data_IF_306208350243
#
_entry.id   IF_306208350243
#
_cell.length_a   1.000
_cell.length_b   1.000
_cell.length_c   1.000
_cell.angle_alpha   90.00
_cell.angle_beta   90.00
_cell.angle_gamma   90.00
#
_symmetry.space_group_name_H-M   'P 1'
#
loop_
_entity.id
_entity.type
_entity.pdbx_description
1 polymer ?
#
# COMPACT_ATOMS: atom_id res chain seq x y z
N UNK A 1 -27.21 4.98 -10.08
CA UNK A 1 -27.79 4.86 -8.49
C UNK A 1 -26.78 4.55 -7.75
N UNK A 2 -25.57 4.38 -7.11
CA UNK A 2 -25.09 3.85 -6.27
C UNK A 2 -25.60 3.40 -5.07
N UNK A 3 -25.70 2.19 -4.63
CA UNK A 3 -26.12 1.81 -3.03
C UNK A 3 -25.46 1.67 -2.09
N UNK A 4 -25.82 1.87 -0.96
CA UNK A 4 -25.29 2.38 0.46
C UNK A 4 -24.17 1.80 0.83
N UNK A 5 -23.78 0.60 0.32
CA UNK A 5 -22.85 -0.87 0.14
C UNK A 5 -21.75 -0.42 -1.02
N UNK A 6 -21.47 0.67 -1.29
CA UNK A 6 -20.79 0.57 -2.83
C UNK A 6 -19.66 -0.53 -3.35
N UNK A 7 -18.99 -1.37 -1.95
CA UNK A 7 -18.48 -2.23 -2.64
C UNK A 7 -17.47 -1.67 -3.15
N UNK A 8 -16.71 -0.53 -3.29
CA UNK A 8 -16.34 -0.27 -4.37
C UNK A 8 -14.60 -0.15 -4.29
N UNK A 9 -13.67 -1.10 -4.96
CA UNK A 9 -12.60 -1.27 -4.81
C UNK A 9 -11.90 0.13 -5.45
N UNK A 10 -12.79 1.05 -5.57
CA UNK A 10 -12.32 2.21 -6.60
C UNK A 10 -11.93 3.43 -5.52
N UNK A 11 -13.10 3.18 -4.37
CA UNK A 11 -13.29 4.19 -3.02
C UNK A 11 -11.68 3.78 -2.35
N UNK A 12 -10.62 3.23 -2.46
CA UNK A 12 -9.61 3.28 -1.46
C UNK A 12 -8.38 3.23 -2.45
N UNK A 13 -8.38 3.30 -3.53
CA UNK A 13 -7.60 3.54 -4.64
C UNK A 13 -6.30 4.50 -4.19
N UNK A 14 -6.60 6.20 -3.53
CA UNK A 14 -6.13 6.89 -3.21
C UNK A 14 -6.14 7.18 -2.21
N UNK A 15 -6.56 6.69 -1.31
CA UNK A 15 -6.49 6.49 0.47
C UNK A 15 -5.21 7.02 1.28
N UNK A 16 -4.04 6.07 0.44
CA UNK A 16 -3.31 6.37 1.15
C UNK A 16 -2.31 7.74 0.71
N UNK A 17 -2.72 8.12 -0.67
CA UNK A 17 -2.33 9.80 -0.96
C UNK A 17 -3.20 10.37 -0.21
N UNK A 18 -4.25 10.35 0.35
CA UNK A 18 -4.94 11.11 1.23
C UNK A 18 -4.05 10.94 2.69
N UNK A 19 -3.88 10.04 2.77
CA UNK A 19 -3.23 10.06 4.29
C UNK A 19 -1.81 10.28 4.55
N UNK A 20 -0.98 9.85 3.60
CA UNK A 20 0.04 10.65 3.22
C UNK A 20 0.41 12.36 3.35
N UNK A 21 -0.64 13.19 2.95
CA UNK A 21 -0.59 14.42 2.40
C UNK A 21 -0.91 14.90 4.00
N UNK A 22 -1.82 13.92 4.92
CA UNK A 22 -2.24 14.78 6.13
C UNK A 22 -1.10 14.80 7.25
N UNK A 23 -0.17 13.42 6.87
CA UNK A 23 0.58 12.93 7.83
C UNK A 23 2.08 13.06 7.57
N UNK A 24 2.04 12.94 6.48
CA UNK A 24 3.29 13.33 5.65
C UNK A 24 3.98 11.76 5.29
N UNK A 25 5.10 11.15 4.98
CA UNK A 25 5.37 9.91 4.77
C UNK A 25 5.33 9.66 3.33
N UNK A 26 6.44 8.68 2.94
CA UNK A 26 5.71 7.73 1.19
C UNK A 26 4.77 6.79 0.84
N UNK A 27 4.07 6.67 0.32
CA UNK A 27 3.33 4.90 -0.28
C UNK A 27 3.58 5.43 -1.58
N UNK A 28 3.12 4.49 -2.39
CA UNK A 28 3.16 3.47 -3.43
C UNK A 28 2.18 4.35 -4.73
N UNK A 29 1.10 4.60 -4.43
CA UNK A 29 0.67 5.16 -5.29
C UNK A 29 0.21 6.97 -5.04
N UNK A 30 1.18 7.83 -6.13
CA UNK A 30 1.50 9.27 -5.52
C UNK A 30 1.06 9.92 -7.11
N UNK A 31 0.79 11.26 -6.88
CA UNK A 31 0.69 12.07 -8.32
C UNK A 31 1.45 12.21 -8.95
N UNK A 32 2.78 11.93 -7.85
CA UNK A 32 4.23 12.75 -8.74
C UNK A 32 4.77 11.53 -9.43
N UNK A 33 3.91 10.95 -9.90
CA UNK A 33 4.34 9.93 -11.25
C UNK A 33 3.91 10.81 -12.47
N UNK A 34 3.07 11.66 -12.48
CA UNK A 34 2.37 11.58 -13.68
C UNK A 34 3.04 13.19 -14.26
N UNK A 35 3.77 13.17 -15.42
CA UNK A 35 4.45 14.13 -16.76
C UNK A 35 3.77 15.59 -16.51
N UNK A 36 2.36 15.81 -15.87
CA UNK A 36 2.33 17.51 -15.90
C UNK A 36 2.11 17.66 -14.66
N UNK A 37 3.00 17.47 -13.18
CA UNK A 37 2.70 17.62 -12.46
C UNK A 37 4.46 17.75 -11.67
N UNK A 38 4.06 19.48 -11.18
CA UNK A 38 4.89 19.93 -10.99
C UNK A 38 6.08 19.47 -9.86
N UNK A 39 5.46 18.41 -9.47
CA UNK A 39 6.18 17.30 -7.98
C UNK A 39 6.78 15.79 -8.49
N UNK A 40 7.84 15.84 -9.08
CA UNK A 40 8.39 14.42 -9.17
C UNK A 40 8.92 13.68 -7.91
N UNK A 41 8.87 12.46 -8.08
CA UNK A 41 10.26 11.35 -7.39
C UNK A 41 11.44 11.68 -7.65
N UNK A 42 12.06 11.60 -6.51
CA UNK A 42 14.01 11.88 -7.19
C UNK A 42 13.94 10.22 -7.72
N UNK A 43 14.83 10.11 -8.53
CA UNK A 43 15.57 9.08 -9.27
C UNK A 43 15.56 7.85 -8.26
N UNK A 44 16.26 7.77 -7.23
CA UNK A 44 16.42 7.20 -6.37
C UNK A 44 15.35 6.60 -5.10
N UNK A 45 14.40 7.38 -5.22
CA UNK A 45 13.19 7.59 -4.15
C UNK A 45 11.84 6.97 -4.89
N UNK A 46 11.77 6.45 -6.55
CA UNK A 46 10.60 6.28 -7.27
C UNK A 46 10.41 4.79 -6.34
N UNK A 47 8.67 4.53 -5.96
CA UNK A 47 8.51 3.65 -5.13
C UNK A 47 8.16 2.58 -6.14
N UNK A 48 8.65 1.21 -5.77
CA UNK A 48 8.74 -0.35 -6.60
C UNK A 48 7.73 -0.48 -7.55
N UNK A 49 6.34 -0.12 -7.43
CA UNK A 49 5.25 -0.04 -7.78
C UNK A 49 5.44 0.80 -8.95
N UNK A 50 4.54 0.30 -10.12
CA UNK A 50 4.36 1.31 -11.40
C UNK A 50 2.82 2.08 -11.45
N UNK A 51 2.63 3.00 -12.12
CA UNK A 51 1.45 3.74 -12.29
C UNK A 51 0.28 3.01 -13.04
N UNK A 52 -0.38 2.77 -12.33
CA UNK A 52 -1.93 1.72 -12.27
C UNK A 52 -1.97 0.86 -11.78
N UNK A 53 -0.64 0.12 -10.96
CA UNK A 53 -1.32 -0.82 -10.19
C UNK A 53 -2.39 -1.01 -9.18
N UNK A 54 -2.95 0.57 -8.26
CA UNK A 54 -3.87 0.95 -7.61
C UNK A 54 -5.02 0.34 -8.01
N UNK A 55 -5.00 0.36 -9.12
CA UNK A 55 -6.43 0.00 -9.82
C UNK A 55 -7.13 -1.53 -9.89
N UNK A 56 -5.97 -2.11 -9.90
CA UNK A 56 -5.22 -4.05 -9.73
C UNK A 56 -4.31 -4.42 -8.66
N UNK A 57 -4.76 -3.95 -7.53
CA UNK A 57 -3.97 -4.60 -6.15
C UNK A 57 -3.67 -6.32 -6.01
N UNK A 58 -4.76 -6.67 -6.34
CA UNK A 58 -5.04 -8.09 -6.54
C UNK A 58 -4.28 -8.84 -7.49
N UNK A 59 -3.23 -8.35 -8.50
CA UNK A 59 -2.48 -8.48 -9.69
C UNK A 59 -1.16 -8.30 -8.92
N UNK A 60 -1.07 -7.86 -7.86
CA UNK A 60 0.58 -7.50 -7.36
C UNK A 60 0.77 -8.98 -6.68
N UNK A 61 2.14 -9.04 -6.38
CA UNK A 61 3.18 -10.44 -6.44
C UNK A 61 4.14 -10.46 -5.07
N UNK A 62 4.98 -9.22 -5.37
CA UNK A 62 6.01 -9.25 -4.72
C UNK A 62 6.68 -8.17 -4.60
N UNK A 63 7.26 -7.44 -3.26
CA UNK A 63 8.13 -6.46 -3.41
C UNK A 63 9.74 -6.62 -2.89
N UNK A 64 10.39 -6.79 -3.57
CA UNK A 64 11.98 -6.82 -3.56
C UNK A 64 12.56 -5.83 -2.78
N UNK A 65 12.15 -4.63 -2.65
CA UNK A 65 12.81 -3.79 -1.46
C UNK A 65 11.62 -3.54 -0.64
N UNK A 66 11.22 -4.30 0.21
CA UNK A 66 9.80 -4.11 1.22
C UNK A 66 10.29 -3.22 2.17
N UNK A 67 11.83 -3.55 2.65
CA UNK A 67 12.38 -2.78 4.04
C UNK A 67 12.66 -1.42 3.79
N UNK A 68 12.56 -0.62 2.85
CA UNK A 68 12.32 0.79 2.11
C UNK A 68 10.53 1.32 3.00
N UNK A 69 9.51 0.32 3.19
CA UNK A 69 8.47 0.38 3.51
C UNK A 69 8.55 0.51 5.28
N UNK A 70 8.21 1.38 6.04
CA UNK A 70 7.84 0.91 7.32
C UNK A 70 5.99 0.56 7.88
N UNK A 71 4.92 0.70 7.04
CA UNK A 71 4.24 -0.32 6.95
C UNK A 71 3.61 -0.89 5.83
N UNK A 72 3.12 -2.01 5.66
CA UNK A 72 2.28 -3.01 4.78
C UNK A 72 0.64 -2.59 4.98
N UNK A 73 -0.22 -2.26 4.14
CA UNK A 73 -1.64 -2.37 4.67
C UNK A 73 -2.22 -3.01 3.20
N UNK A 74 -2.67 -4.19 3.90
CA UNK A 74 -3.46 -5.03 3.04
C UNK A 74 -4.85 -4.98 2.95
N UNK A 75 -5.87 -5.16 2.29
CA UNK A 75 -7.32 -5.31 2.14
C UNK A 75 -7.62 -6.52 1.60
N UNK A 76 -8.17 -8.07 2.72
CA UNK A 76 -8.78 -9.28 2.35
C UNK A 76 -9.10 -9.95 3.43
N UNK A 77 -9.96 -10.98 2.95
CA UNK A 77 -10.93 -11.90 4.19
C UNK A 77 -9.17 -12.52 4.42
N UNK A 78 -8.20 -12.44 5.40
CA UNK A 78 -7.18 -13.48 5.95
C UNK A 78 -7.06 -13.65 7.10
N UNK A 79 -7.45 -15.44 7.17
CA UNK A 79 -7.50 -15.98 8.11
C UNK A 79 -6.68 -16.42 8.92
N UNK A 80 -5.37 -16.05 8.41
CA UNK A 80 -3.83 -15.97 9.20
C UNK A 80 -2.92 -14.90 8.67
N UNK A 81 -3.34 -13.77 9.21
CA UNK A 81 -2.48 -12.37 8.97
C UNK A 81 -1.58 -12.54 8.90
N UNK A 82 -0.55 -12.69 9.84
CA UNK A 82 0.83 -12.76 10.31
C UNK A 82 1.33 -14.75 8.98
N UNK A 83 0.82 -15.22 8.59
CA UNK A 83 1.18 -16.25 7.76
C UNK A 83 1.74 -15.37 5.85
N UNK A 84 0.93 -14.44 5.99
CA UNK A 84 1.26 -13.75 4.43
C UNK A 84 2.80 -13.81 4.53
N UNK A 85 2.87 -12.91 4.89
CA UNK A 85 4.79 -12.55 4.64
C UNK A 85 5.62 -13.37 4.90
N UNK A 86 5.19 -15.00 5.73
CA UNK A 86 6.38 -16.23 5.83
C UNK A 86 6.87 -16.57 4.66
N UNK A 87 7.71 -16.55 4.83
CA UNK A 87 9.05 -17.45 3.96
C UNK A 87 8.90 -15.83 2.72
N UNK A 88 8.93 -14.95 3.08
CA UNK A 88 9.78 -13.56 2.28
C UNK A 88 10.53 -13.09 3.21
N UNK A 89 11.43 -12.29 2.69
CA UNK A 89 12.79 -11.67 2.98
C UNK A 89 12.31 -10.55 3.88
N UNK A 90 10.89 -10.31 4.00
CA UNK A 90 10.47 -8.96 4.37
C UNK A 90 10.31 -8.53 6.10
N UNK A 91 11.26 -7.88 6.58
CA UNK A 91 10.44 -7.57 7.96
C UNK A 91 9.55 -7.24 8.45
N UNK A 92 8.99 -7.56 7.93
CA UNK A 92 7.13 -6.98 8.72
C UNK A 92 6.49 -7.63 9.42
N UNK A 93 5.90 -7.55 10.30
CA UNK A 93 5.69 -8.58 11.53
C UNK A 93 3.86 -7.95 11.41
N UNK A 94 2.97 -8.87 11.59
CA UNK A 94 1.64 -8.22 11.92
C UNK A 94 1.49 -7.57 13.21
N UNK A 95 0.84 -5.94 12.74
CA UNK A 95 0.62 -5.09 13.78
C UNK A 95 -0.72 -4.97 14.40
N UNK A 96 -1.82 -5.12 13.05
CA UNK A 96 -3.05 -4.94 13.66
C UNK A 96 -3.94 -5.52 12.42
N UNK A 97 -5.26 -5.94 13.02
CA UNK A 97 -6.75 -6.17 11.75
C UNK A 97 -7.70 -5.22 12.43
N UNK A 98 -8.59 -4.80 11.34
CA UNK A 98 -9.43 -4.06 11.40
C UNK A 98 -10.63 -4.65 10.19
N UNK A 99 -11.59 -5.17 10.63
CA UNK A 99 -12.54 -5.63 9.34
C UNK A 99 -11.79 -6.49 8.44
N UNK A 100 -11.87 -6.05 7.22
CA UNK A 100 -10.96 -6.33 6.13
C UNK A 100 -9.45 -5.65 5.90
N UNK A 101 -8.92 -4.89 6.62
CA UNK A 101 -7.57 -4.88 6.56
C UNK A 101 -6.95 -5.28 7.48
N UNK A 102 -5.77 -5.26 7.25
CA UNK A 102 -4.21 -5.77 8.15
C UNK A 102 -3.41 -5.01 7.47
N UNK A 103 -2.83 -4.46 8.94
CA UNK A 103 -1.62 -4.00 8.70
C UNK A 103 -0.34 -4.47 9.15
N UNK A 104 0.81 -4.98 8.51
CA UNK A 104 1.99 -5.01 9.01
C UNK A 104 3.38 -3.84 9.42
N UNK A 105 3.83 -3.99 10.32
CA UNK A 105 4.93 -2.94 10.54
C UNK A 105 6.21 -3.76 10.71
N UNK A 106 7.17 -2.77 10.34
CA UNK A 106 8.48 -3.32 9.91
C UNK A 106 9.19 -3.41 11.12
N UNK A 107 9.98 -4.62 11.94
CA UNK A 107 10.67 -5.23 12.99
C UNK A 107 11.64 -3.94 12.99
N UNK A 108 11.15 -3.66 14.37
CA UNK A 108 12.65 -2.29 14.21
C UNK A 108 13.38 -2.76 14.35
N UNK A 109 15.11 -2.25 13.69
CA UNK A 109 16.14 -2.32 13.66
C UNK A 109 17.13 -2.88 14.92
#
# INVERSE_FOLDING_TARGET
>A
RKSPAAENPAAYVHFASWYAAEKGGLVDFNFAWFPPQIVRYKKEAAPEVRPSFEWRPNRFRELKHCDRYDYLIVRGELTHPARLLRGTSCPHQFALSEGTWTVFERSAR
#
